data_IF_094732981941
#
_entry.id   IF_094732981941
#
_cell.length_a   1.000
_cell.length_b   1.000
_cell.length_c   1.000
_cell.angle_alpha   90.00
_cell.angle_beta   90.00
_cell.angle_gamma   90.00
#
_symmetry.space_group_name_H-M   'P 1'
#
loop_
_entity.id
_entity.type
_entity.pdbx_description
1 polymer ?
#
# COMPACT_ATOMS: atom_id res chain seq x y z
N UNK A 1 -1.48 -9.53 -28.79
CA UNK A 1 -1.53 -8.68 -27.49
C UNK A 1 -1.19 -7.94 -27.56
N UNK A 2 -2.02 -6.56 -27.08
CA UNK A 2 -2.50 -5.66 -27.26
C UNK A 2 -1.31 -4.82 -26.66
N UNK A 3 -0.87 -3.27 -26.99
CA UNK A 3 0.38 -2.84 -26.35
C UNK A 3 0.49 -2.41 -24.50
N UNK A 4 -0.98 -2.18 -24.19
CA UNK A 4 -1.17 -2.09 -22.67
C UNK A 4 -1.27 -3.33 -22.16
N UNK A 5 -1.66 -4.45 -22.55
CA UNK A 5 -1.96 -5.85 -21.75
C UNK A 5 0.11 -6.44 -21.94
N UNK A 6 0.81 -5.83 -22.75
CA UNK A 6 2.26 -6.08 -22.88
C UNK A 6 2.71 -4.99 -21.50
N UNK A 7 2.47 -3.34 -21.69
CA UNK A 7 2.94 -3.48 -20.29
C UNK A 7 2.56 -3.90 -19.42
N UNK A 8 1.53 -4.95 -18.59
CA UNK A 8 1.14 -5.17 -17.59
C UNK A 8 1.89 -6.60 -17.49
N UNK A 9 2.16 -6.98 -18.72
CA UNK A 9 2.67 -8.29 -18.63
C UNK A 9 3.94 -8.14 -18.18
N UNK A 10 5.06 -7.40 -18.80
CA UNK A 10 6.50 -7.15 -18.82
C UNK A 10 7.00 -6.63 -17.27
N UNK A 11 5.78 -5.73 -16.98
CA UNK A 11 5.99 -5.40 -15.69
C UNK A 11 5.84 -6.31 -13.97
N UNK A 12 5.04 -7.34 -14.28
CA UNK A 12 4.65 -8.20 -13.40
C UNK A 12 3.06 -8.27 -12.84
N UNK A 13 2.06 -7.35 -14.17
CA UNK A 13 1.07 -7.02 -13.39
C UNK A 13 0.04 -8.26 -14.59
N UNK A 14 0.63 -9.86 -14.76
CA UNK A 14 -0.19 -10.52 -15.42
C UNK A 14 -0.14 -11.71 -14.84
N UNK A 15 -1.35 -12.37 -14.52
CA UNK A 15 -1.35 -13.56 -13.96
C UNK A 15 -2.44 -14.52 -14.80
N UNK A 16 -3.57 -14.51 -14.52
CA UNK A 16 -4.60 -14.77 -15.57
C UNK A 16 -5.78 -13.96 -16.12
N UNK A 17 -6.18 -14.46 -17.13
CA UNK A 17 -7.35 -13.49 -17.73
C UNK A 17 -8.33 -14.51 -18.34
N UNK A 18 -9.40 -14.05 -18.72
CA UNK A 18 -10.76 -15.08 -18.91
C UNK A 18 -10.56 -14.72 -20.51
N UNK A 19 -10.47 -13.79 -21.31
CA UNK A 19 -10.13 -14.03 -22.46
C UNK A 19 -9.19 -13.13 -22.88
N UNK A 20 -8.09 -13.34 -23.53
CA UNK A 20 -6.61 -12.49 -23.94
C UNK A 20 -6.66 -12.06 -24.81
N UNK A 21 -7.08 -13.01 -25.80
CA UNK A 21 -7.41 -12.36 -27.38
C UNK A 21 -8.72 -11.49 -27.28
N UNK A 22 -9.78 -11.86 -27.14
CA UNK A 22 -10.69 -11.35 -27.40
C UNK A 22 -10.43 -9.68 -26.56
N UNK A 23 -10.09 -9.56 -24.80
CA UNK A 23 -9.65 -8.47 -24.32
C UNK A 23 -8.57 -7.79 -25.43
N UNK A 24 -7.52 -8.34 -26.00
CA UNK A 24 -6.76 -7.72 -26.66
C UNK A 24 -7.41 -7.16 -27.83
N UNK A 25 -8.44 -7.61 -28.38
CA UNK A 25 -8.97 -7.42 -29.86
C UNK A 25 -9.79 -6.07 -29.31
N UNK A 26 -10.46 -6.18 -28.42
CA UNK A 26 -11.37 -5.23 -27.90
C UNK A 26 -10.54 -4.00 -27.43
N UNK A 27 -9.48 -3.77 -26.78
CA UNK A 27 -8.67 -2.71 -26.72
C UNK A 27 -7.90 -2.00 -27.80
N UNK A 28 -7.33 -2.74 -28.58
CA UNK A 28 -7.28 -2.46 -30.39
C UNK A 28 -8.29 -1.72 -30.91
N UNK A 29 -9.55 -1.39 -30.47
CA UNK A 29 -10.18 -0.37 -31.16
C UNK A 29 -10.83 0.58 -30.77
N UNK A 30 -9.89 0.61 -29.32
CA UNK A 30 -10.28 2.22 -28.51
C UNK A 30 -10.00 2.02 -26.85
N UNK A 31 -10.44 2.76 -26.61
CA UNK A 31 -10.45 2.70 -24.68
C UNK A 31 -11.11 1.93 -24.19
N UNK A 32 -11.19 1.32 -23.20
CA UNK A 32 -12.10 0.45 -22.43
C UNK A 32 -12.08 0.92 -20.84
N UNK A 33 -13.49 0.74 -20.68
CA UNK A 33 -13.76 0.72 -19.05
C UNK A 33 -13.05 -0.17 -17.96
N UNK A 34 -12.02 -0.09 -17.14
CA UNK A 34 -11.78 -0.73 -16.27
C UNK A 34 -12.30 -0.52 -14.94
N UNK A 35 -12.21 -1.53 -13.89
CA UNK A 35 -12.19 -0.79 -12.29
C UNK A 35 -11.47 -2.27 -11.82
N UNK A 36 -11.15 -1.69 -10.39
CA UNK A 36 -10.46 -2.00 -9.42
C UNK A 36 -11.25 -1.93 -8.25
N UNK A 37 -11.56 -2.61 -7.24
CA UNK A 37 -12.54 -2.95 -5.69
C UNK A 37 -11.31 -2.14 -4.94
N UNK A 38 -11.61 -1.13 -3.82
CA UNK A 38 -11.13 -1.23 -2.66
C UNK A 38 -12.30 -1.07 -1.39
N UNK A 39 -12.04 -1.67 -0.58
CA UNK A 39 -12.85 -2.27 0.54
C UNK A 39 -12.30 -1.32 1.59
N UNK A 40 -13.23 -0.29 2.04
CA UNK A 40 -12.79 0.61 3.24
C UNK A 40 -12.64 0.44 4.57
N UNK A 41 -11.80 -0.70 4.38
CA UNK A 41 -11.54 -1.74 6.16
C UNK A 41 -10.93 -1.22 7.12
N UNK A 42 -10.21 -0.09 6.64
CA UNK A 42 -9.52 0.93 7.92
C UNK A 42 -9.12 2.39 7.55
N UNK A 43 -8.67 3.08 7.98
CA UNK A 43 -8.91 4.81 8.20
C UNK A 43 -7.73 4.98 6.93
N UNK A 44 -6.65 4.03 6.40
CA UNK A 44 -5.81 4.43 5.33
C UNK A 44 -5.49 2.97 4.81
N UNK A 45 -4.94 2.81 3.36
CA UNK A 45 -4.25 1.84 2.94
C UNK A 45 -2.97 1.68 2.87
N UNK A 46 -2.38 0.73 2.55
CA UNK A 46 -1.07 0.25 3.26
C UNK A 46 -0.20 0.13 1.71
N UNK A 47 0.85 -0.12 1.31
CA UNK A 47 1.54 -0.46 0.22
C UNK A 47 1.12 -1.87 -0.46
N UNK A 48 0.79 -2.86 0.50
CA UNK A 48 -0.04 -3.92 -0.05
C UNK A 48 -1.18 -3.95 -1.12
N UNK A 49 -2.06 -2.21 -1.13
CA UNK A 49 -3.00 -1.95 -2.01
C UNK A 49 -2.27 -1.06 -2.92
N UNK A 50 -0.99 -0.83 -3.24
CA UNK A 50 -0.37 -0.23 -4.20
C UNK A 50 -0.24 -1.05 -5.72
N UNK A 51 -0.49 -2.71 -5.47
CA UNK A 51 0.21 -3.22 -6.92
C UNK A 51 -1.38 -3.40 -7.62
N UNK A 52 -2.62 -3.17 -7.02
CA UNK A 52 -4.06 -3.00 -7.91
C UNK A 52 -3.88 -1.20 -8.22
N UNK A 53 -3.80 -0.56 -7.49
CA UNK A 53 -3.32 0.98 -8.15
C UNK A 53 -2.30 1.36 -9.00
N UNK A 54 -1.34 0.85 -8.84
CA UNK A 54 -0.49 0.97 -9.96
C UNK A 54 -0.64 0.43 -11.58
N UNK A 55 -1.44 -0.88 -11.42
CA UNK A 55 -2.23 -1.17 -12.87
C UNK A 55 -3.12 -0.62 -13.18
N UNK A 56 -3.62 0.01 -12.40
CA UNK A 56 -4.76 1.23 -12.82
C UNK A 56 -4.20 2.10 -13.24
N UNK A 57 -2.91 2.94 -12.79
CA UNK A 57 -2.26 4.08 -13.15
C UNK A 57 -1.96 3.89 -14.68
N UNK A 58 -1.07 2.54 -14.73
CA UNK A 58 -0.74 1.85 -15.96
C UNK A 58 -1.39 2.13 -17.16
N UNK A 59 -2.63 1.42 -16.94
CA UNK A 59 -3.80 1.31 -18.13
C UNK A 59 -4.33 2.14 -18.31
N UNK A 60 -4.28 3.70 -17.19
CA UNK A 60 -4.93 5.26 -17.64
C UNK A 60 -3.94 5.33 -18.30
N UNK A 61 -2.68 4.89 -18.41
CA UNK A 61 -1.71 5.99 -19.05
C UNK A 61 -1.80 5.65 -20.46
N UNK A 62 -2.00 3.84 -20.83
CA UNK A 62 -1.81 3.62 -21.64
C UNK A 62 -3.15 3.93 -22.91
N UNK A 63 -4.00 5.09 -21.89
CA UNK A 63 -5.23 5.55 -22.41
C UNK A 63 -6.57 5.00 -22.04
N UNK A 64 -6.72 4.09 -21.30
CA UNK A 64 -7.83 3.52 -20.93
C UNK A 64 -8.26 4.11 -20.02
N UNK A 65 -10.04 4.11 -19.59
CA UNK A 65 -10.56 4.73 -18.67
C UNK A 65 -10.68 3.78 -17.42
N UNK A 66 -10.09 4.17 -16.12
CA UNK A 66 -9.79 3.30 -14.56
C UNK A 66 -11.19 3.86 -13.67
N UNK A 67 -12.11 3.08 -12.85
CA UNK A 67 -12.39 2.88 -12.05
C UNK A 67 -12.21 1.96 -10.41
N UNK A 68 -11.98 3.50 -9.61
CA UNK A 68 -11.56 2.93 -8.29
C UNK A 68 -13.43 3.13 -8.10
N UNK A 69 -13.36 1.85 -7.71
CA UNK A 69 -14.58 1.26 -6.86
C UNK A 69 -14.17 1.04 -5.05
N UNK A 70 -15.03 2.00 -4.83
CA UNK A 70 -15.27 2.54 -3.12
C UNK A 70 -16.16 1.00 -2.73
N UNK A 71 -15.49 0.29 -1.84
CA UNK A 71 -16.35 -1.10 -1.30
C UNK A 71 -17.01 -1.14 -0.16
N UNK A 72 -18.10 0.63 0.19
CA UNK A 72 -18.52 0.48 1.46
C UNK A 72 -20.00 -0.06 1.41
N UNK A 73 -20.56 -0.34 0.41
CA UNK A 73 -21.66 -1.09 1.18
C UNK A 73 -20.74 -3.20 1.23
N UNK A 74 -19.45 -3.42 0.64
CA UNK A 74 -19.01 -4.71 0.56
C UNK A 74 -18.28 -5.00 1.93
N UNK A 75 -17.72 -3.53 2.54
CA UNK A 75 -16.90 -3.55 3.96
C UNK A 75 -17.72 -3.82 4.61
N UNK A 76 -19.05 -4.13 4.90
CA UNK A 76 -20.02 -4.49 6.14
C UNK A 76 -20.11 -5.76 6.25
N UNK A 77 -19.89 -6.42 4.96
CA UNK A 77 -19.86 -8.02 4.73
C UNK A 77 -18.41 -8.57 5.19
N UNK A 78 -17.64 -8.27 4.63
CA UNK A 78 -15.98 -8.64 4.86
C UNK A 78 -15.72 -9.40 3.83
N UNK A 79 -14.59 -9.38 2.45
CA UNK A 79 -14.02 -10.14 1.76
C UNK A 79 -13.43 -11.42 2.46
N UNK A 80 -14.11 -12.54 2.06
CA UNK A 80 -13.06 -13.96 2.62
C UNK A 80 -11.94 -14.54 1.93
N UNK A 81 -11.33 -13.97 0.23
CA UNK A 81 -10.76 -13.91 0.27
C UNK A 81 -8.96 -13.89 0.63
N UNK A 82 -8.20 -14.80 0.52
CA UNK A 82 -7.08 -15.23 0.97
C UNK A 82 -6.93 -14.82 3.05
N UNK A 83 -7.75 -14.81 3.39
CA UNK A 83 -8.50 -14.63 5.25
C UNK A 83 -8.24 -16.46 5.10
N UNK A 84 -8.02 -16.90 6.54
CA UNK A 84 -8.42 -17.70 7.34
C UNK A 84 -9.67 -17.72 8.05
N UNK A 85 -9.78 -16.23 8.60
CA UNK A 85 -10.56 -15.78 9.58
C UNK A 85 -11.62 -14.73 8.89
N UNK A 86 -13.02 -15.29 9.81
CA UNK A 86 -13.73 -13.86 9.70
C UNK A 86 -13.06 -12.52 9.83
N UNK A 87 -13.55 -11.86 8.48
CA UNK A 87 -13.12 -10.03 9.42
C UNK A 87 -13.85 -9.70 10.55
N UNK A 88 -13.51 -8.86 11.22
CA UNK A 88 -13.88 -8.38 11.87
C UNK A 88 -15.27 -7.41 11.57
N UNK A 89 -16.24 -7.19 11.81
CA UNK A 89 -17.32 -6.32 11.54
C UNK A 89 -17.12 -5.16 11.98
N UNK A 90 -17.07 -3.72 11.58
CA UNK A 90 -16.82 -2.27 11.90
C UNK A 90 -18.21 -2.29 11.82
N UNK A 91 -18.28 -0.80 12.69
CA UNK A 91 -19.80 0.37 12.47
C UNK A 91 -19.82 1.14 10.99
N UNK A 92 -21.25 1.11 10.95
CA UNK A 92 -21.30 1.71 9.30
C UNK A 92 -20.50 2.85 9.49
N UNK A 93 -20.58 3.85 10.58
CA UNK A 93 -20.14 5.39 10.81
C UNK A 93 -18.71 5.43 10.57
N UNK A 94 -17.71 3.96 10.88
CA UNK A 94 -16.69 3.82 10.63
C UNK A 94 -16.06 3.47 9.30
N UNK A 95 -16.53 2.78 8.98
CA UNK A 95 -16.99 2.84 7.24
C UNK A 95 -17.08 4.40 6.51
N UNK A 96 -17.82 4.82 6.87
CA UNK A 96 -18.35 6.18 6.02
C UNK A 96 -17.14 6.85 6.42
N UNK A 97 -16.53 6.97 7.88
CA UNK A 97 -15.25 7.86 7.84
C UNK A 97 -13.75 7.76 7.05
N UNK A 98 -13.85 5.82 6.73
CA UNK A 98 -12.71 5.02 6.27
C UNK A 98 -12.81 5.86 4.88
N UNK A 99 -14.17 5.89 4.48
CA UNK A 99 -14.66 5.69 2.64
C UNK A 99 -13.76 7.38 2.50
N UNK A 100 -14.37 8.59 3.25
CA UNK A 100 -13.46 9.77 3.15
C UNK A 100 -12.21 9.91 3.04
N UNK A 101 -11.52 9.41 4.26
CA UNK A 101 -9.74 9.63 3.92
C UNK A 101 -8.76 8.69 2.92
N UNK A 102 -10.17 7.35 2.35
CA UNK A 102 -9.09 6.10 1.08
C UNK A 102 -9.56 7.26 -0.34
N UNK A 103 -11.14 7.34 0.07
CA UNK A 103 -10.88 8.16 -1.15
C UNK A 103 -9.80 9.53 -1.56
N UNK A 104 -9.46 10.35 -0.48
CA UNK A 104 -8.55 11.61 -0.57
C UNK A 104 -7.23 11.16 -0.78
N UNK A 105 -6.88 10.03 -0.35
CA UNK A 105 -5.14 9.00 -0.55
C UNK A 105 -5.29 8.90 -2.21
N UNK A 106 -6.47 8.27 -2.32
CA UNK A 106 -6.75 7.35 -3.76
C UNK A 106 -6.65 9.39 -4.78
N UNK A 107 -7.12 9.60 -4.65
CA UNK A 107 -7.14 11.19 -5.39
C UNK A 107 -5.89 11.98 -5.45
N UNK A 108 -5.35 11.84 -4.42
CA UNK A 108 -3.95 12.09 -4.17
C UNK A 108 -3.01 12.02 -5.46
N UNK A 109 -2.77 10.74 -5.50
CA UNK A 109 -1.64 10.42 -6.48
C UNK A 109 -2.59 9.05 -7.87
N UNK A 110 -3.90 9.32 -8.07
CA UNK A 110 -4.59 8.95 -8.94
C UNK A 110 -5.25 10.13 -9.72
N UNK A 111 -5.54 11.42 -9.20
CA UNK A 111 -6.30 12.48 -9.34
C UNK A 111 -6.93 12.39 -10.17
N UNK A 112 -8.75 12.31 -9.75
CA UNK A 112 -9.81 11.41 -10.52
C UNK A 112 -10.33 13.13 -11.00
N UNK A 113 -10.48 12.58 -12.35
CA UNK A 113 -11.16 14.00 -13.35
C UNK A 113 -12.07 13.45 -13.82
N UNK A 114 -13.31 12.77 -13.35
CA UNK A 114 -13.98 11.91 -13.91
C UNK A 114 -14.12 11.73 -15.55
N UNK A 115 -13.28 11.74 -16.13
CA UNK A 115 -13.27 11.11 -17.46
C UNK A 115 -12.14 10.16 -17.63
N UNK A 116 -10.95 10.29 -17.32
CA UNK A 116 -9.87 8.92 -17.81
C UNK A 116 -9.58 8.44 -16.48
N UNK A 117 -10.15 8.94 -15.13
CA UNK A 117 -10.05 8.29 -13.77
C UNK A 117 -11.31 8.68 -13.41
N UNK A 118 -11.92 7.81 -12.92
CA UNK A 118 -13.25 7.96 -11.79
C UNK A 118 -13.04 7.30 -10.77
N UNK A 119 -14.13 7.70 -9.32
CA UNK A 119 -13.97 6.52 -8.08
C UNK A 119 -16.01 6.87 -8.57
N UNK A 120 -16.43 5.55 -7.90
CA UNK A 120 -17.82 5.23 -7.52
C UNK A 120 -17.76 4.57 -6.44
N UNK A 121 -19.20 4.17 -5.75
CA UNK A 121 -19.20 3.52 -4.41
C UNK A 121 -20.69 2.82 -4.24
N UNK A 122 -20.16 1.71 -3.76
CA UNK A 122 -21.09 0.41 -4.07
C UNK A 122 -22.22 0.75 -2.95
N UNK A 123 -21.79 1.15 -2.31
CA UNK A 123 -23.15 1.87 -1.11
C UNK A 123 -24.25 2.65 -1.99
N UNK A 124 -23.98 3.03 -3.35
CA UNK A 124 -25.08 3.21 -3.36
C UNK A 124 -26.08 2.60 -4.37
N UNK A 125 -26.02 1.31 -4.62
CA UNK A 125 -26.52 0.04 -5.22
C UNK A 125 -26.92 -0.75 -4.15
N UNK A 126 -25.98 -1.15 -3.28
CA UNK A 126 -26.53 -2.37 -1.91
C UNK A 126 -26.74 -1.79 -0.91
N UNK A 127 -26.91 -0.35 -0.82
CA UNK A 127 -27.47 0.18 0.78
C UNK A 127 -28.88 -0.45 0.95
N UNK A 128 -29.84 0.14 -0.41
CA UNK A 128 -31.22 0.14 -0.40
C UNK A 128 -31.33 -1.55 -0.91
N UNK A 129 -30.81 -2.34 -1.10
CA UNK A 129 -30.80 -3.75 -2.11
C UNK A 129 -32.42 -4.60 -0.98
N UNK A 130 -33.20 -4.74 -2.05
CA UNK A 130 -34.25 -5.74 -1.46
C UNK A 130 -34.13 -7.53 -1.69
N UNK A 131 -33.41 -7.86 -0.13
CA UNK A 131 -32.69 -8.97 0.10
C UNK A 131 -33.53 -9.85 -1.04
N UNK A 132 -34.70 -9.98 -1.09
CA UNK A 132 -35.56 -10.80 -2.01
C UNK A 132 -35.43 -11.17 -3.34
N UNK A 133 -35.61 -9.72 -4.14
CA UNK A 133 -35.39 -9.40 -5.32
C UNK A 133 -34.08 -9.53 -5.26
N UNK A 134 -33.36 -9.27 -4.78
CA UNK A 134 -31.64 -9.56 -5.01
C UNK A 134 -31.15 -10.99 -5.57
N UNK A 135 -32.19 -11.78 -4.17
CA UNK A 135 -31.93 -13.22 -4.35
C UNK A 135 -32.51 -13.63 -5.43
N UNK A 136 -34.07 -13.72 -6.33
CA UNK A 136 -34.50 -14.19 -7.34
C UNK A 136 -33.67 -13.54 -8.51
N UNK A 137 -32.98 -12.24 -8.54
CA UNK A 137 -33.31 -11.62 -9.81
C UNK A 137 -31.37 -12.25 -10.15
N UNK A 138 -30.71 -11.84 -9.07
CA UNK A 138 -29.01 -12.24 -9.25
C UNK A 138 -28.47 -13.72 -8.45
N UNK A 139 -29.41 -14.25 -7.40
CA UNK A 139 -28.80 -15.24 -6.59
C UNK A 139 -29.11 -16.41 -7.75
N UNK A 140 -30.13 -16.34 -8.31
CA UNK A 140 -30.78 -17.24 -9.24
C UNK A 140 -29.90 -17.86 -10.62
N UNK A 141 -28.76 -16.74 -10.81
CA UNK A 141 -27.94 -17.04 -11.72
C UNK A 141 -26.50 -17.72 -11.28
N UNK A 142 -26.40 -17.95 -9.26
CA UNK A 142 -25.52 -18.76 -9.29
C UNK A 142 -25.49 -19.93 -8.53
N UNK A 143 -24.72 -21.15 -8.92
CA UNK A 143 -24.61 -22.41 -8.50
C UNK A 143 -23.64 -22.35 -7.37
N UNK A 144 -24.40 -22.40 -6.19
CA UNK A 144 -23.61 -22.95 -4.73
C UNK A 144 -22.65 -23.75 -4.95
N UNK A 145 -22.32 -25.23 -5.92
CA UNK A 145 -21.72 -26.49 -6.10
C UNK A 145 -20.24 -25.68 -6.61
N UNK A 146 -20.38 -24.97 -8.25
CA UNK A 146 -19.29 -23.97 -8.18
C UNK A 146 -18.89 -22.94 -7.90
N UNK A 147 -19.45 -22.06 -6.47
CA UNK A 147 -19.01 -21.38 -5.84
C UNK A 147 -18.13 -21.81 -4.76
N UNK A 148 -18.33 -23.16 -4.20
CA UNK A 148 -17.37 -23.87 -2.97
C UNK A 148 -16.56 -24.68 -3.61
N UNK A 149 -16.00 -24.38 -5.36
CA UNK A 149 -15.09 -25.26 -5.79
C UNK A 149 -13.71 -23.96 -5.90
N UNK A 150 -14.22 -22.31 -5.48
CA UNK A 150 -13.35 -20.97 -5.46
C UNK A 150 -12.32 -21.73 -4.04
N UNK A 151 -10.58 -21.42 -4.69
CA UNK A 151 -10.12 -21.28 -3.45
C UNK A 151 -10.22 -20.84 -1.81
N UNK A 152 -11.23 -19.06 -2.10
CA UNK A 152 -11.19 -18.52 -1.34
C UNK A 152 -12.41 -19.33 -0.25
N UNK A 153 -13.41 -20.17 -0.84
CA UNK A 153 -14.66 -20.94 -0.04
C UNK A 153 -13.52 -22.11 0.38
N UNK A 154 -12.71 -22.32 -0.30
CA UNK A 154 -12.53 -24.38 0.29
C UNK A 154 -11.63 -24.23 1.58
N UNK A 155 -10.83 -23.06 1.67
CA UNK A 155 -9.71 -22.71 2.88
C UNK A 155 -10.76 -22.22 3.53
N UNK A 156 -12.16 -21.25 3.88
CA UNK A 156 -12.83 -21.08 5.09
C UNK A 156 -13.77 -22.09 5.23
N UNK A 157 -13.86 -23.21 4.39
CA UNK A 157 -14.47 -24.09 4.80
C UNK A 157 -14.44 -24.99 6.18
N UNK A 158 -12.72 -25.34 6.05
CA UNK A 158 -11.91 -25.55 7.09
C UNK A 158 -11.38 -25.03 8.20
N UNK A 159 -12.21 -23.71 8.12
CA UNK A 159 -12.53 -23.02 9.82
C UNK A 159 -13.60 -22.30 9.74
N UNK A 160 -14.38 -22.69 9.02
CA UNK A 160 -15.72 -22.33 9.34
C UNK A 160 -16.64 -21.08 8.51
N UNK A 161 -16.84 -21.58 7.52
CA UNK A 161 -17.30 -20.24 6.17
C UNK A 161 -18.60 -19.95 7.17
N UNK A 162 -19.01 -18.73 7.31
CA UNK A 162 -20.46 -18.08 7.54
C UNK A 162 -21.32 -18.24 6.48
N UNK A 163 -22.52 -18.15 6.46
CA UNK A 163 -23.53 -17.11 5.02
C UNK A 163 -23.46 -15.97 4.69
N UNK A 164 -23.01 -14.89 5.55
CA UNK A 164 -22.61 -13.68 5.40
C UNK A 164 -21.25 -13.91 4.28
N UNK A 165 -20.00 -14.66 4.73
CA UNK A 165 -18.55 -13.82 3.73
C UNK A 165 -19.61 -14.69 2.22
N UNK A 166 -19.97 -16.64 2.49
CA UNK A 166 -20.63 -16.90 1.12
C UNK A 166 -21.05 -15.48 0.06
N UNK A 167 -22.17 -15.29 0.69
CA UNK A 167 -22.86 -13.95 -0.24
C UNK A 167 -21.42 -12.86 -0.92
N UNK A 168 -20.63 -13.12 -0.23
CA UNK A 168 -19.42 -11.94 -0.97
C UNK A 168 -19.51 -11.97 -2.11
N UNK A 169 -19.29 -12.97 -3.22
CA UNK A 169 -19.39 -13.15 -4.30
C UNK A 169 -20.35 -12.38 -5.33
N UNK A 170 -21.33 -12.61 -5.01
CA UNK A 170 -22.63 -12.31 -5.23
C UNK A 170 -22.92 -10.46 -5.46
N UNK A 171 -21.78 -10.30 -3.94
CA UNK A 171 -22.48 -8.91 -4.01
C UNK A 171 -21.20 -7.94 -4.71
N UNK A 172 -20.11 -8.93 -5.17
CA UNK A 172 -18.62 -8.09 -5.79
C UNK A 172 -18.91 -8.48 -7.19
N UNK A 173 -19.78 -9.35 -7.45
CA UNK A 173 -20.17 -9.68 -9.12
C UNK A 173 -21.46 -8.63 -9.41
N UNK A 174 -22.30 -8.22 -8.47
CA UNK A 174 -23.33 -7.13 -8.52
C UNK A 174 -22.63 -5.61 -8.67
N UNK A 175 -21.31 -6.07 -8.10
CA UNK A 175 -20.67 -4.39 -8.39
C UNK A 175 -20.54 -4.16 -9.90
N UNK A 176 -19.98 -5.22 -10.57
CA UNK A 176 -19.63 -5.13 -11.77
C UNK A 176 -20.27 -5.08 -12.88
N UNK A 177 -21.53 -5.48 -12.67
CA UNK A 177 -22.66 -5.62 -13.30
C UNK A 177 -23.53 -3.90 -13.09
N UNK A 178 -23.44 -3.30 -12.07
CA UNK A 178 -23.78 -2.01 -11.92
C UNK A 178 -22.66 -1.24 -12.72
N UNK A 179 -21.53 -1.32 -12.90
CA UNK A 179 -20.30 -0.29 -13.15
C UNK A 179 -20.71 -0.69 -14.42
N UNK A 180 -20.69 -2.23 -15.40
CA UNK A 180 -21.08 -2.28 -16.78
C UNK A 180 -22.06 -1.36 -17.33
N UNK A 181 -23.42 -1.53 -16.43
CA UNK A 181 -24.79 -1.13 -17.07
C UNK A 181 -24.48 0.90 -16.85
N UNK A 182 -23.73 1.60 -15.66
CA UNK A 182 -23.78 2.58 -15.41
C UNK A 182 -22.41 3.36 -16.19
N UNK A 183 -21.40 2.57 -16.54
CA UNK A 183 -19.94 3.29 -16.89
C UNK A 183 -19.50 2.44 -18.32
N UNK A 184 -20.07 1.63 -18.83
CA UNK A 184 -20.24 0.47 -19.99
C UNK A 184 -18.53 -0.13 -19.64
N UNK A 185 -18.15 -0.45 -17.94
CA UNK A 185 -16.94 -1.16 -17.44
C UNK A 185 -16.95 -2.40 -18.12
N UNK A 186 -15.96 -2.79 -19.28
CA UNK A 186 -15.78 -4.36 -19.99
C UNK A 186 -15.02 -4.84 -19.59
N UNK A 187 -14.04 -4.50 -17.72
CA UNK A 187 -13.13 -5.06 -17.60
C UNK A 187 -12.90 -5.00 -16.02
N UNK A 188 -12.87 -6.50 -15.21
CA UNK A 188 -12.41 -6.08 -13.91
C UNK A 188 -10.98 -6.90 -13.72
N UNK A 189 -10.30 -5.75 -13.12
CA UNK A 189 -8.58 -5.82 -12.25
C UNK A 189 -8.53 -6.12 -10.87
N UNK A 190 -7.80 -7.35 -10.45
CA UNK A 190 -7.66 -7.81 -9.56
C UNK A 190 -6.08 -8.23 -8.64
N UNK A 191 -6.19 -8.61 -7.65
CA UNK A 191 -5.28 -9.86 -6.77
C UNK A 191 -5.54 -11.47 -7.51
N UNK A 192 -5.24 -11.95 -7.73
CA UNK A 192 -5.39 -13.18 -8.04
C UNK A 192 -6.33 -14.11 -6.98
N UNK A 193 -5.94 -13.94 -6.00
CA UNK A 193 -7.32 -13.74 -4.70
C UNK A 193 -8.68 -14.15 -5.24
N UNK A 194 -8.68 -12.81 -5.83
CA UNK A 194 -9.60 -12.24 -6.46
C UNK A 194 -10.29 -13.35 -7.37
N UNK A 195 -9.67 -13.98 -7.80
CA UNK A 195 -10.46 -14.78 -9.37
C UNK A 195 -11.73 -14.74 -9.95
N UNK A 196 -11.97 -16.11 -8.32
CA UNK A 196 -13.01 -16.30 -8.45
C UNK A 196 -14.35 -15.68 -8.28
N UNK A 197 -14.37 -14.16 -8.07
CA UNK A 197 -14.99 -13.21 -7.59
C UNK A 197 -15.13 -12.78 -9.20
N UNK A 198 -13.89 -12.45 -9.69
CA UNK A 198 -13.65 -11.98 -10.83
C UNK A 198 -14.74 -12.83 -12.15
N UNK A 199 -14.14 -14.18 -12.25
CA UNK A 199 -15.17 -14.73 -13.10
C UNK A 199 -16.92 -14.91 -12.84
N UNK A 200 -16.97 -14.74 -11.58
CA UNK A 200 -18.26 -14.68 -11.37
C UNK A 200 -18.93 -13.95 -11.60
N UNK A 201 -18.50 -12.64 -11.49
CA UNK A 201 -18.91 -11.31 -12.00
C UNK A 201 -18.98 -11.35 -13.58
N UNK A 202 -17.84 -11.87 -14.61
CA UNK A 202 -17.75 -12.05 -16.49
C UNK A 202 -19.58 -12.64 -16.21
N UNK A 203 -19.27 -13.95 -15.60
CA UNK A 203 -21.01 -14.93 -16.07
C UNK A 203 -21.76 -14.39 -15.58
N UNK A 204 -22.29 -13.22 -14.76
CA UNK A 204 -23.39 -12.70 -14.19
C UNK A 204 -23.65 -12.14 -15.23
N UNK A 205 -22.74 -10.87 -16.07
CA UNK A 205 -23.18 -10.06 -17.08
C UNK A 205 -23.32 -11.04 -18.38
N UNK A 206 -22.71 -11.91 -18.07
CA UNK A 206 -22.67 -12.43 -19.59
C UNK A 206 -24.35 -12.65 -19.58
N UNK A 207 -24.81 -13.96 -18.61
CA UNK A 207 -26.23 -13.93 -18.51
C UNK A 207 -27.01 -13.47 -18.81
N UNK A 208 -26.84 -12.20 -17.84
CA UNK A 208 -27.96 -11.01 -17.77
C UNK A 208 -27.94 -9.91 -19.25
N UNK A 209 -27.08 -9.98 -19.70
CA UNK A 209 -27.11 -9.17 -20.93
C UNK A 209 -26.53 -9.53 -22.01
N UNK A 210 -26.22 -10.79 -22.07
CA UNK A 210 -25.35 -11.09 -23.05
C UNK A 210 -23.88 -10.68 -24.13
N UNK A 211 -23.71 -9.65 -22.95
CA UNK A 211 -22.86 -8.69 -23.21
C UNK A 211 -21.36 -9.55 -22.98
N UNK A 212 -20.20 -9.88 -23.51
CA UNK A 212 -18.79 -9.78 -23.37
C UNK A 212 -18.04 -8.88 -22.51
N UNK A 213 -17.56 -9.16 -21.42
CA UNK A 213 -16.87 -8.36 -20.57
C UNK A 213 -15.54 -9.36 -19.58
N UNK A 214 -14.50 -9.04 -18.77
CA UNK A 214 -13.24 -9.41 -18.74
C UNK A 214 -13.18 -9.49 -17.47
N UNK A 215 -11.79 -10.02 -17.15
CA UNK A 215 -11.43 -10.47 -15.87
C UNK A 215 -9.94 -10.58 -16.09
N UNK A 216 -8.63 -9.64 -15.35
CA UNK A 216 -7.31 -10.03 -15.46
C UNK A 216 -7.60 -10.04 -14.07
N UNK A 217 -6.25 -10.71 -13.72
CA UNK A 217 -5.64 -11.21 -12.14
C UNK A 217 -4.42 -10.53 -12.73
N UNK A 218 -3.51 -10.16 -11.16
CA UNK A 218 -2.28 -10.23 -10.95
C UNK A 218 -1.73 -10.83 -9.75
N UNK A 219 -0.33 -11.05 -10.03
CA UNK A 219 0.35 -12.04 -8.77
C UNK A 219 0.08 -11.54 -7.44
N UNK A 220 0.46 -11.85 -6.68
CA UNK A 220 0.48 -11.90 -4.94
C UNK A 220 1.96 -11.12 -4.77
N UNK A 221 1.63 -10.45 -4.36
CA UNK A 221 3.36 -9.92 -4.13
C UNK A 221 4.01 -9.91 -2.54
N UNK A 222 4.68 -11.16 -3.01
CA UNK A 222 5.57 -11.17 -1.87
C UNK A 222 7.11 -10.39 -1.96
N UNK A 223 7.55 -10.49 -0.70
CA UNK A 223 8.93 -10.15 -0.91
C UNK A 223 9.75 -11.72 -1.31
N UNK A 224 11.17 -11.42 -1.38
CA UNK A 224 12.11 -12.56 -1.25
C UNK A 224 12.09 -13.20 -0.32
N UNK A 225 11.71 -12.78 0.67
CA UNK A 225 12.18 -13.54 2.21
C UNK A 225 10.64 -14.36 2.42
N UNK A 226 9.87 -14.59 1.26
CA UNK A 226 8.50 -14.84 1.16
C UNK A 226 7.16 -14.47 2.22
N UNK A 227 7.72 -13.01 3.10
CA UNK A 227 7.02 -12.30 3.57
C UNK A 227 5.71 -11.36 2.89
N UNK A 228 4.57 -11.24 3.51
CA UNK A 228 3.44 -10.22 2.85
C UNK A 228 4.39 -8.75 2.64
N UNK A 229 4.18 -8.02 1.74
CA UNK A 229 4.48 -6.59 1.23
C UNK A 229 4.08 -6.23 2.15
N UNK A 230 4.85 -4.78 2.47
CA UNK A 230 4.38 -3.73 3.73
C UNK A 230 4.11 -4.42 5.18
N UNK A 231 4.35 -5.29 5.38
CA UNK A 231 4.09 -5.65 6.71
C UNK A 231 5.61 -5.43 6.94
N UNK A 232 5.55 -4.93 8.05
CA UNK A 232 7.04 -4.43 9.35
C UNK A 232 6.85 -4.91 10.47
N UNK A 233 8.03 -4.87 11.87
CA UNK A 233 7.82 -5.36 13.03
C UNK A 233 6.76 -4.71 13.31
N UNK A 234 6.44 -2.99 13.22
CA UNK A 234 5.37 -2.10 13.62
C UNK A 234 4.09 -2.35 13.23
N UNK A 235 3.84 -3.74 12.38
CA UNK A 235 2.93 -3.56 11.49
C UNK A 235 2.84 -3.13 10.26
N UNK A 236 1.55 -2.80 9.67
CA UNK A 236 1.39 -2.21 8.05
C UNK A 236 1.91 -1.12 7.69
N UNK A 237 2.50 -0.67 6.82
CA UNK A 237 3.25 0.71 6.20
C UNK A 237 2.13 0.91 5.17
N UNK A 238 1.30 2.36 6.02
CA UNK A 238 0.27 2.57 5.41
C UNK A 238 0.84 3.88 4.81
N UNK A 239 -0.35 4.20 3.78
CA UNK A 239 -0.22 5.47 2.78
C UNK A 239 -0.38 6.65 3.44
N UNK A 240 -0.83 6.73 4.70
CA UNK A 240 -1.15 8.08 5.16
C UNK A 240 0.10 8.40 6.25
N UNK A 241 0.77 9.66 6.09
CA UNK A 241 1.58 10.41 6.46
C UNK A 241 1.61 10.54 8.11
N UNK A 242 0.64 10.78 9.00
CA UNK A 242 0.30 10.53 9.88
C UNK A 242 -0.26 9.62 10.95
N UNK A 243 0.21 8.11 9.91
CA UNK A 243 0.20 6.60 10.57
C UNK A 243 1.61 6.07 10.38
N UNK A 244 1.86 6.83 9.29
CA UNK A 244 3.88 6.31 8.96
C UNK A 244 4.24 7.28 7.90
N UNK A 245 5.43 8.36 9.22
CA UNK A 245 5.90 9.28 8.35
C UNK A 245 6.84 9.22 7.06
N UNK A 246 6.54 10.04 6.85
CA UNK A 246 7.11 9.63 5.34
C UNK A 246 8.74 9.86 5.02
N UNK A 247 9.47 10.21 5.70
CA UNK A 247 10.85 9.82 6.06
C UNK A 247 10.91 8.21 6.42
N UNK A 248 10.42 7.96 7.31
CA UNK A 248 9.91 6.00 7.18
C UNK A 248 9.44 4.80 6.30
N UNK A 249 8.07 5.90 5.12
CA UNK A 249 7.80 5.24 4.17
C UNK A 249 8.97 5.24 2.94
N UNK A 250 9.88 6.36 2.80
CA UNK A 250 10.99 6.16 2.24
C UNK A 250 12.19 5.06 2.54
N UNK A 251 12.45 5.27 3.60
CA UNK A 251 13.23 4.50 4.44
C UNK A 251 12.78 2.75 3.82
N UNK A 252 11.82 2.80 4.18
CA UNK A 252 11.27 1.12 3.75
C UNK A 252 11.62 0.85 2.35
N UNK A 253 11.21 1.34 1.37
CA UNK A 253 11.49 1.52 -0.01
C UNK A 253 13.32 1.27 0.02
N UNK A 254 13.74 2.10 0.98
CA UNK A 254 15.42 1.78 0.38
C UNK A 254 16.12 0.92 1.12
N UNK A 255 15.42 0.32 1.74
CA UNK A 255 15.64 -1.07 2.70
C UNK A 255 15.15 -2.58 2.31
N UNK A 256 14.65 -2.01 0.92
CA UNK A 256 14.14 -3.78 0.65
C UNK A 256 14.81 -4.42 -0.11
N UNK A 257 15.51 -5.38 -0.16
CA UNK A 257 16.54 -6.86 -0.60
C UNK A 257 16.49 -6.71 -1.85
N UNK A 258 17.69 -6.61 -2.12
CA UNK A 258 18.39 -6.37 -3.33
C UNK A 258 17.96 -7.33 -4.68
N UNK A 259 17.41 -8.57 -4.17
CA UNK A 259 16.88 -9.49 -4.93
C UNK A 259 15.17 -9.01 -5.12
N UNK A 260 14.66 -7.84 -4.75
CA UNK A 260 13.14 -7.31 -4.95
C UNK A 260 13.33 -5.80 -5.69
N UNK A 261 14.35 -5.43 -5.46
CA UNK A 261 14.44 -3.86 -6.68
C UNK A 261 14.32 -4.37 -7.77
N UNK A 262 14.81 -4.49 -8.70
CA UNK A 262 14.13 -4.96 -10.08
C UNK A 262 12.42 -4.72 -9.88
N UNK A 263 11.93 -5.90 -9.66
CA UNK A 263 10.88 -5.77 -9.25
C UNK A 263 9.70 -5.07 -8.75
N UNK A 264 9.96 -4.59 -7.51
CA UNK A 264 9.71 -3.69 -7.02
C UNK A 264 9.69 -2.43 -8.01
N UNK A 265 10.60 -1.50 -9.03
CA UNK A 265 10.84 -0.96 -9.74
C UNK A 265 9.58 -1.27 -10.94
N UNK A 266 10.03 -2.66 -11.36
CA UNK A 266 8.88 -2.56 -12.77
C UNK A 266 7.29 -2.50 -12.36
N UNK A 267 6.98 -2.96 -10.46
CA UNK A 267 6.00 -2.78 -10.26
C UNK A 267 4.79 -1.29 -9.72
N UNK A 268 6.15 -0.84 -9.22
CA UNK A 268 6.14 0.72 -8.42
C UNK A 268 6.66 1.93 -9.25
N UNK A 269 6.94 2.41 -9.86
CA UNK A 269 7.19 3.33 -10.89
C UNK A 269 6.97 3.13 -12.50
N UNK A 270 6.94 3.80 -13.12
CA UNK A 270 6.75 4.62 -14.58
C UNK A 270 7.84 4.78 -15.53
N UNK A 271 8.90 4.08 -14.83
CA UNK A 271 10.67 3.91 -15.74
C UNK A 271 10.35 3.13 -16.76
N UNK A 272 10.94 3.31 -18.15
CA UNK A 272 10.68 2.16 -19.27
C UNK A 272 11.41 1.20 -18.05
N UNK A 273 10.80 -0.14 -18.68
CA UNK A 273 11.29 -1.37 -18.17
C UNK A 273 13.04 -1.49 -18.60
N UNK A 274 13.52 -1.07 -19.59
CA UNK A 274 14.68 -1.18 -19.82
C UNK A 274 15.54 -0.43 -19.20
N UNK A 275 15.08 1.17 -18.61
CA UNK A 275 15.54 1.83 -17.47
C UNK A 275 15.89 0.98 -16.58
N UNK A 276 14.64 0.37 -16.20
CA UNK A 276 14.64 -0.10 -14.61
C UNK A 276 15.65 -1.69 -14.74
N UNK A 277 16.10 -2.08 -15.10
CA UNK A 277 17.08 -3.22 -15.44
C UNK A 277 18.47 -2.76 -15.67
N UNK A 278 18.38 -1.45 -16.54
CA UNK A 278 19.49 -0.76 -15.76
C UNK A 278 20.55 -0.71 -14.96
N UNK A 279 19.54 0.55 -14.25
CA UNK A 279 19.70 0.95 -12.96
C UNK A 279 19.85 -0.23 -11.52
N UNK A 280 19.04 -1.35 -11.80
CA UNK A 280 19.22 -2.37 -11.07
C UNK A 280 20.38 -3.35 -11.17
N UNK A 281 21.05 -3.31 -12.62
CA UNK A 281 22.55 -3.92 -12.53
C UNK A 281 23.43 -3.40 -11.97
N UNK A 282 23.14 -1.54 -11.95
CA UNK A 282 24.36 -0.68 -11.86
C UNK A 282 24.88 -0.79 -9.46
N UNK A 283 25.02 0.18 -9.09
CA UNK A 283 25.15 0.78 -7.94
C UNK A 283 23.57 0.09 -7.06
N UNK A 284 23.78 -0.88 -6.32
CA UNK A 284 22.22 -1.01 -5.37
C UNK A 284 21.89 -0.47 -4.82
N UNK A 285 22.69 0.61 -3.91
CA UNK A 285 22.37 1.27 -2.91
C UNK A 285 21.72 2.45 -3.90
N UNK A 286 22.52 3.13 -4.80
CA UNK A 286 21.41 4.10 -5.84
C UNK A 286 20.65 3.55 -6.42
N UNK A 287 20.52 2.37 -6.63
CA UNK A 287 19.09 1.76 -7.07
C UNK A 287 18.10 1.66 -6.22
N UNK A 288 18.36 1.56 -4.92
CA UNK A 288 17.46 1.21 -4.09
C UNK A 288 16.80 3.30 -3.48
N UNK A 289 17.99 4.10 -3.88
CA UNK A 289 17.41 5.41 -3.47
C UNK A 289 16.95 6.09 -4.39
N UNK A 290 16.99 5.48 -5.98
CA UNK A 290 16.39 6.15 -7.21
C UNK A 290 14.62 5.50 -6.95
N UNK A 291 14.69 3.97 -6.35
CA UNK A 291 13.04 3.23 -6.46
C UNK A 291 12.44 3.97 -4.84
N UNK A 292 13.03 3.91 -3.67
CA UNK A 292 12.36 4.96 -2.54
C UNK A 292 11.88 6.31 -3.31
N UNK A 293 12.33 7.36 -4.33
CA UNK A 293 12.22 8.07 -4.29
C UNK A 293 11.43 8.12 -5.34
N UNK A 294 11.23 7.52 -6.29
CA UNK A 294 9.74 7.12 -7.76
C UNK A 294 8.95 7.09 -6.33
N UNK A 295 8.36 5.61 -5.44
CA UNK A 295 7.51 5.16 -4.95
C UNK A 295 7.05 6.79 -4.21
N UNK A 296 8.21 7.10 -3.71
CA UNK A 296 7.44 8.38 -2.73
C UNK A 296 7.06 9.53 -3.43
N UNK A 297 7.75 10.05 -4.42
CA UNK A 297 7.13 11.19 -5.22
C UNK A 297 5.89 10.68 -5.84
N UNK A 298 5.56 9.47 -6.04
CA UNK A 298 3.75 9.20 -6.59
C UNK A 298 3.24 8.89 -5.61
N UNK A 299 3.57 8.69 -4.48
CA UNK A 299 1.98 8.70 -3.21
C UNK A 299 2.17 9.83 -2.79
N UNK A 300 3.33 10.61 -2.56
CA UNK A 300 3.20 11.80 -1.57
C UNK A 300 3.39 13.19 -2.20
N UNK A 301 3.97 13.19 -3.69
CA UNK A 301 4.61 14.07 -4.02
C UNK A 301 6.11 14.64 -4.00
N UNK A 302 6.99 15.19 -5.23
CA UNK A 302 8.18 15.28 -5.56
C UNK A 302 8.59 15.56 -3.87
N UNK A 303 7.83 17.04 -3.53
CA UNK A 303 8.42 17.52 -2.75
C UNK A 303 8.79 16.93 -1.39
N UNK A 304 8.28 16.09 -1.36
CA UNK A 304 7.85 15.23 0.05
C UNK A 304 9.42 14.04 -0.16
N UNK A 305 9.31 13.40 -1.07
CA UNK A 305 10.25 12.57 -1.66
C UNK A 305 11.50 13.27 -1.71
N UNK A 306 11.89 14.40 -1.99
CA UNK A 306 13.13 15.05 -2.41
C UNK A 306 13.69 15.55 -0.68
N UNK A 307 12.37 15.80 0.55
CA UNK A 307 12.68 16.26 1.71
C UNK A 307 13.65 14.60 2.22
N UNK A 308 12.20 13.60 2.03
CA UNK A 308 12.47 12.41 2.58
C UNK A 308 14.24 11.31 2.08
N UNK A 309 14.69 11.97 1.04
CA UNK A 309 16.20 11.53 0.26
C UNK A 309 17.05 12.23 1.10
N UNK A 310 16.87 13.56 1.31
CA UNK A 310 17.79 14.54 1.79
C UNK A 310 18.18 14.06 3.23
N UNK A 311 16.84 14.18 3.51
CA UNK A 311 17.06 13.87 5.24
C UNK A 311 17.95 11.84 5.26
N UNK A 312 17.50 11.42 4.66
CA UNK A 312 17.85 9.98 4.53
C UNK A 312 19.63 10.17 4.32
N UNK A 313 20.06 10.78 3.49
CA UNK A 313 21.51 11.31 3.03
C UNK A 313 22.23 12.13 4.11
N UNK A 314 21.34 13.03 5.03
CA UNK A 314 21.65 13.96 6.28
C UNK A 314 22.21 12.25 7.07
N UNK A 315 20.98 11.86 7.59
CA UNK A 315 21.34 10.91 8.93
C UNK A 315 22.58 9.68 8.66
N UNK A 316 23.21 9.25 7.01
CA UNK A 316 23.62 8.69 6.60
C UNK A 316 25.51 9.21 6.11
N UNK A 317 25.30 10.59 7.21
CA UNK A 317 26.88 11.15 6.47
C UNK A 317 27.06 11.49 5.28
N UNK A 318 26.10 12.24 4.40
CA UNK A 318 26.24 12.00 2.78
C UNK A 318 25.93 13.93 2.32
N UNK A 319 25.86 14.50 3.31
CA UNK A 319 25.55 15.94 3.38
C UNK A 319 24.57 16.01 3.07
N UNK A 320 23.57 15.92 3.28
CA UNK A 320 21.92 16.20 3.13
C UNK A 320 21.35 17.25 4.08
N UNK A 321 20.27 17.52 4.10
CA UNK A 321 19.22 18.48 4.86
C UNK A 321 19.11 18.12 5.90
N UNK A 322 19.55 18.14 7.25
CA UNK A 322 19.04 17.54 8.55
C UNK A 322 17.64 18.42 8.59
N UNK A 323 17.34 19.54 8.53
CA UNK A 323 16.10 19.92 8.88
C UNK A 323 15.32 18.72 8.22
N UNK A 324 15.06 17.87 7.09
CA UNK A 324 14.61 16.89 6.35
C UNK A 324 14.25 15.76 6.86
N UNK A 325 14.93 15.68 8.66
CA UNK A 325 15.26 14.42 9.18
C UNK A 325 13.55 14.43 10.25
N UNK A 326 13.57 13.24 10.50
CA UNK A 326 12.48 12.68 11.69
C UNK A 326 12.97 13.71 12.69
N UNK A 327 12.33 14.99 13.73
CA UNK A 327 12.59 15.80 14.41
C UNK A 327 12.13 15.77 15.45
N UNK A 328 12.69 15.66 16.74
CA UNK A 328 11.87 16.06 17.94
C UNK A 328 12.58 16.83 18.95
N UNK A 329 11.43 18.23 19.33
CA UNK A 329 11.81 19.32 19.89
C UNK A 329 12.00 18.95 21.91
N UNK A 330 12.96 19.09 22.46
CA UNK A 330 13.13 18.87 23.81
C UNK A 330 13.37 19.94 24.71
N UNK A 331 13.03 20.10 25.88
CA UNK A 331 13.28 21.70 26.43
C UNK A 331 14.34 21.51 26.62
N UNK A 332 15.23 22.76 26.23
CA UNK A 332 16.73 23.21 26.63
C UNK A 332 17.14 22.64 28.22
N UNK A 333 16.36 22.79 29.11
CA UNK A 333 16.60 22.65 30.93
C UNK A 333 16.68 21.38 30.96
N UNK A 334 16.32 20.40 30.62
CA UNK A 334 16.61 18.94 30.59
C UNK A 334 17.65 18.69 29.64
N UNK A 335 18.42 19.28 28.99
CA UNK A 335 19.98 18.64 28.39
C UNK A 335 20.64 19.62 29.38
N UNK A 336 20.20 20.72 29.79
CA UNK A 336 21.37 21.61 30.78
C UNK A 336 21.59 20.49 32.13
N UNK A 337 20.42 20.37 32.88
CA UNK A 337 20.07 19.09 33.96
C UNK A 337 20.70 17.94 33.76
N UNK A 338 21.34 17.61 32.71
CA UNK A 338 21.39 16.33 31.97
C UNK A 338 20.41 15.28 32.04
N UNK A 339 20.04 14.37 31.11
CA UNK A 339 19.33 13.53 30.79
C UNK A 339 19.85 12.49 30.68
N UNK A 340 19.03 10.75 31.38
CA UNK A 340 19.78 9.57 31.16
C UNK A 340 19.23 9.44 29.87
N UNK A 341 20.28 8.56 29.14
CA UNK A 341 20.46 8.04 27.55
C UNK A 341 18.89 7.18 27.57
N UNK A 342 18.74 6.52 28.50
CA UNK A 342 17.38 5.60 28.37
C UNK A 342 15.61 6.64 28.21
N UNK A 343 15.62 7.74 29.22
CA UNK A 343 14.89 8.65 29.05
C UNK A 343 15.04 9.62 28.08
N UNK A 344 16.03 9.73 27.25
CA UNK A 344 16.12 11.01 26.19
C UNK A 344 15.70 9.82 24.90
N UNK A 345 16.19 8.49 25.18
CA UNK A 345 15.27 8.13 23.68
C UNK A 345 14.00 7.80 24.34
N UNK A 346 13.80 7.55 24.91
CA UNK A 346 11.86 7.60 25.51
C UNK A 346 11.30 8.34 25.26
N UNK A 347 11.46 9.90 25.57
CA UNK A 347 11.33 11.31 25.62
C UNK A 347 10.88 11.80 24.02
N UNK A 348 12.07 11.01 23.26
CA UNK A 348 11.77 11.57 22.01
C UNK A 348 11.88 10.13 21.06
N UNK A 349 10.99 8.81 21.64
CA UNK A 349 9.92 8.23 21.00
C UNK A 349 11.33 7.29 20.02
N UNK A 350 12.71 7.38 20.28
CA UNK A 350 13.32 6.49 19.29
C UNK A 350 13.70 5.52 19.92
N UNK A 351 12.54 4.25 20.37
CA UNK A 351 13.02 2.91 21.00
C UNK A 351 10.97 2.72 21.27
N UNK A 352 11.38 1.38 21.73
CA UNK A 352 10.21 1.11 22.50
C UNK A 352 10.33 1.07 23.53
N UNK A 353 9.57 0.32 24.68
CA UNK A 353 9.94 0.35 26.02
C UNK A 353 10.87 0.78 26.90
N UNK A 354 11.21 1.43 27.79
CA UNK A 354 12.59 1.91 28.31
C UNK A 354 13.15 0.34 28.61
N UNK A 355 12.87 -0.45 28.61
CA UNK A 355 13.59 -1.87 28.60
C UNK A 355 13.96 -2.96 27.30
N UNK A 356 13.81 -1.88 26.26
CA UNK A 356 14.03 -1.96 24.91
C UNK A 356 14.80 -1.28 24.77
N UNK A 357 15.29 -0.10 24.85
CA UNK A 357 16.13 0.81 24.87
C UNK A 357 17.31 0.78 25.61
N UNK A 358 17.04 -0.12 27.05
CA UNK A 358 18.03 -0.65 28.09
C UNK A 358 19.00 -1.47 27.24
N UNK A 359 17.99 -2.87 26.48
CA UNK A 359 19.00 -3.61 25.77
C UNK A 359 19.35 -3.18 24.59
N UNK A 360 19.22 -2.13 23.86
CA UNK A 360 19.62 -1.65 22.97
C UNK A 360 20.78 -1.09 22.61
N UNK A 361 21.30 -0.34 24.13
CA UNK A 361 22.14 0.34 24.60
C UNK A 361 23.23 -1.23 24.81
N UNK A 362 23.14 -1.69 25.73
CA UNK A 362 23.73 -2.97 25.74
C UNK A 362 24.23 -3.54 24.89
N UNK A 363 23.85 -4.03 23.81
CA UNK A 363 23.88 -4.65 22.90
C UNK A 363 24.17 -3.99 21.45
N UNK A 364 24.90 -2.67 21.91
CA UNK A 364 25.59 -1.18 20.99
C UNK A 364 24.75 -0.96 19.73
N UNK A 365 23.37 -1.06 20.07
CA UNK A 365 22.56 -0.84 18.55
C UNK A 365 22.26 1.13 19.02
N UNK A 366 22.97 1.29 20.11
CA UNK A 366 22.38 3.25 20.32
C UNK A 366 23.30 4.08 20.17
N UNK A 367 23.18 4.64 19.21
CA UNK A 367 24.18 5.54 18.99
C UNK A 367 23.90 7.32 18.85
N UNK A 368 25.17 8.24 18.77
CA UNK A 368 24.83 9.30 18.99
C UNK A 368 25.72 10.31 17.77
N UNK A 369 25.58 11.66 16.98
CA UNK A 369 26.26 12.12 16.08
C UNK A 369 27.11 12.68 16.92
N UNK A 370 28.42 12.77 17.03
CA UNK A 370 28.89 14.20 18.15
C UNK A 370 29.25 15.20 17.31
N UNK A 371 29.71 16.06 18.02
CA UNK A 371 29.93 17.74 17.69
C UNK A 371 30.55 17.73 15.98
N UNK A 372 31.73 17.20 15.57
CA UNK A 372 32.21 16.53 14.80
C UNK A 372 31.78 16.18 13.54
N UNK A 373 30.66 15.35 13.31
CA UNK A 373 29.93 14.74 12.87
C UNK A 373 30.05 13.18 12.84
N UNK A 374 31.36 12.85 13.89
CA UNK A 374 31.39 11.24 13.87
C UNK A 374 30.15 10.27 14.77
N UNK A 375 29.84 9.27 14.01
CA UNK A 375 28.97 8.53 14.75
C UNK A 375 29.37 7.78 15.68
N UNK A 376 28.90 7.81 17.42
CA UNK A 376 29.89 7.13 18.53
C UNK A 376 28.67 6.65 18.90
N UNK A 377 28.83 5.03 19.24
CA UNK A 377 27.89 4.73 20.24
C UNK A 377 27.74 4.75 21.55
N UNK A 378 26.50 4.51 22.43
CA UNK A 378 25.97 4.86 23.80
C UNK A 378 26.91 3.34 24.38
N UNK A 379 27.69 3.11 24.74
CA UNK A 379 28.08 1.70 25.78
C UNK A 379 27.62 1.88 26.90
N UNK A 380 27.20 3.02 27.98
CA UNK A 380 26.85 2.86 29.12
C UNK A 380 25.14 3.22 29.09
N UNK A 381 24.51 2.67 29.68
CA UNK A 381 22.98 2.63 30.23
C UNK A 381 23.12 4.05 31.23
N UNK A 382 24.00 4.17 31.73
CA UNK A 382 24.06 5.33 32.89
C UNK A 382 24.60 6.30 32.75
N UNK A 383 24.92 6.35 30.96
CA UNK A 383 25.51 7.83 30.48
C UNK A 383 24.63 9.03 30.25
N UNK A 384 24.76 10.01 30.98
CA UNK A 384 24.01 11.01 31.39
C UNK A 384 24.31 12.03 29.91
N UNK A 385 23.20 12.30 28.97
CA UNK A 385 23.71 13.32 28.03
C UNK A 385 23.05 14.97 28.66
N UNK A 386 24.36 16.05 28.22
CA UNK A 386 24.52 17.00 28.60
C UNK A 386 24.72 17.79 27.33
N UNK A 387 25.00 19.05 27.78
CA UNK A 387 25.18 20.28 26.47
C UNK A 387 26.42 20.04 25.47
N UNK A 388 27.41 19.24 26.36
CA UNK A 388 28.27 18.66 25.52
C UNK A 388 28.44 17.53 24.46
N UNK A 389 27.09 17.45 24.47
CA UNK A 389 26.65 16.30 23.34
C UNK A 389 26.18 17.07 22.21
N UNK A 390 25.48 18.05 22.27
CA UNK A 390 24.90 18.62 21.46
C UNK A 390 26.16 19.10 19.92
N UNK A 391 25.34 19.61 18.92
CA UNK A 391 26.30 20.61 17.94
C UNK A 391 26.61 21.85 18.11
N UNK A 392 27.12 22.34 17.12
CA UNK A 392 26.86 23.86 17.02
C UNK A 392 25.88 24.58 16.80
N UNK A 393 25.09 24.07 16.40
CA UNK A 393 23.67 24.65 16.28
C UNK A 393 22.92 24.19 16.95
N UNK A 394 23.36 23.46 18.18
CA UNK A 394 22.32 23.02 19.46
C UNK A 394 21.55 21.52 19.52
N UNK A 395 21.85 21.01 18.38
CA UNK A 395 21.19 19.83 17.84
C UNK A 395 21.79 18.56 18.28
N UNK A 396 21.24 17.47 18.43
CA UNK A 396 22.00 16.26 18.53
C UNK A 396 21.49 15.19 17.57
N UNK A 397 21.71 14.26 16.74
CA UNK A 397 21.33 13.17 16.04
C UNK A 397 21.60 11.67 16.79
N UNK A 398 20.13 11.35 16.79
CA UNK A 398 20.46 9.82 17.74
C UNK A 398 19.70 8.91 17.00
N UNK A 399 20.64 7.40 16.69
CA UNK A 399 20.05 6.60 16.05
C UNK A 399 19.83 5.38 17.07
N UNK A 400 18.78 4.29 16.67
CA UNK A 400 18.64 4.05 17.16
C UNK A 400 18.56 1.96 16.01
N UNK A 401 19.71 1.28 16.50
CA UNK A 401 20.17 0.27 15.13
C UNK A 401 20.35 0.74 14.19
N UNK A 402 20.31 -0.10 13.23
CA UNK A 402 20.62 0.05 11.93
C UNK A 402 20.09 1.36 11.05
N UNK A 403 18.31 1.52 11.33
CA UNK A 403 17.63 1.97 10.69
C UNK A 403 16.37 3.10 10.95
N UNK A 404 17.35 3.62 12.42
CA UNK A 404 16.04 4.72 13.24
C UNK A 404 16.68 5.91 13.45
N UNK A 405 16.35 7.02 12.60
CA UNK A 405 17.22 8.22 12.93
C UNK A 405 16.14 9.45 13.53
N UNK A 406 16.60 10.11 14.77
CA UNK A 406 16.10 11.17 15.05
C UNK A 406 17.01 12.42 15.37
N UNK A 407 16.53 13.29 14.86
CA UNK A 407 16.80 14.81 15.04
C UNK A 407 16.48 15.16 15.99
N UNK A 408 17.08 15.47 16.99
CA UNK A 408 16.45 16.29 18.47
C UNK A 408 17.56 17.69 18.90
N UNK A 409 16.07 18.71 18.59
CA UNK A 409 16.10 20.12 19.18
C UNK A 409 16.18 21.02 19.86
N UNK A 410 16.54 21.24 21.00
CA UNK A 410 16.51 21.83 22.04
C UNK A 410 16.01 23.65 21.86
N UNK A 411 14.69 23.20 22.70
CA UNK A 411 14.55 24.70 22.82
C UNK A 411 14.18 25.26 23.93
#
# INVERSE_FOLDING_TARGET
MNAALQILKDRGFFQQCTDVDGLSALMDKGPVTFYVGTDPTGPSLHVGHLVPQFALLHLRKAGHIGIDLIGAGTARIGDPSGKTEMRKMISYEEIDENVKKIEAQLDRFIGFDGKTAKTDNNKHWLADLNYIDFLRDIGSHFSVNRMLTFEAYKKRMETGLTFIEFNYQLLQSYDFLKLHERHNCCLQIGGDDQWGNIVAGVDLIRRKTSHEVFGLTFPLVTRSDGKKMGKTEKGALFLDKEMTPVFDFFQYWRNVADADVLKFFKLFTFLPVAECEEISAGDINAAKERLAWEITAVIHGKEEADKARDGAKAAFGGGGDKTSMPTAEISRSLISKGIGVIDLYAEVKLGGSKSDIRRLIEQGGAYYTDKNGTETVFSDVKTVVDEKFLDKDGELILRAGKKKFMRVVCK
#
